data_IF_454415330106
#
_entry.id   IF_454415330106
#
_cell.length_a   1.000
_cell.length_b   1.000
_cell.length_c   1.000
_cell.angle_alpha   90.00
_cell.angle_beta   90.00
_cell.angle_gamma   90.00
#
_symmetry.space_group_name_H-M   'P 1'
#
loop_
_entity.id
_entity.type
_entity.pdbx_description
1 polymer ?
#
# COMPACT_ATOMS: atom_id res chain seq x y z
N UNK A 1 -5.71 2.36 -8.58
CA UNK A 1 -6.27 1.98 -7.52
C UNK A 1 -6.44 2.88 -6.44
N UNK A 2 -6.74 3.55 -6.08
CA UNK A 2 -6.83 4.85 -4.99
C UNK A 2 -7.58 3.61 -3.79
N UNK A 3 -7.04 2.84 -3.22
CA UNK A 3 -7.49 2.13 -1.86
C UNK A 3 -7.35 2.97 -0.47
N UNK A 4 -6.94 4.36 -0.22
CA UNK A 4 -7.02 5.10 0.81
C UNK A 4 -5.72 6.08 1.25
N UNK A 5 -5.75 6.57 2.14
CA UNK A 5 -4.89 7.54 2.07
C UNK A 5 -5.04 7.85 3.65
N UNK A 6 -3.70 8.54 4.17
CA UNK A 6 -3.90 8.89 5.62
C UNK A 6 -3.00 10.25 5.62
N UNK A 7 -3.38 11.06 6.69
CA UNK A 7 -3.00 12.23 7.16
C UNK A 7 -1.94 11.34 8.44
N UNK A 8 -0.52 11.76 7.99
CA UNK A 8 0.73 11.32 8.81
C UNK A 8 1.41 12.60 9.01
N UNK A 9 1.13 12.71 10.60
CA UNK A 9 1.91 14.03 11.53
C UNK A 9 3.50 13.23 11.61
N UNK A 10 4.62 14.47 11.50
CA UNK A 10 6.02 14.52 11.79
C UNK A 10 6.55 13.99 10.59
N UNK A 11 6.62 14.56 9.52
CA UNK A 11 6.81 13.87 8.37
C UNK A 11 9.02 13.81 8.07
N UNK A 12 9.26 14.30 9.11
CA UNK A 12 10.80 14.57 9.39
C UNK A 12 11.85 13.51 9.63
N UNK A 13 10.28 13.05 11.15
CA UNK A 13 10.42 11.13 11.40
C UNK A 13 10.86 10.12 11.02
N UNK A 14 10.10 10.00 9.46
CA UNK A 14 10.05 9.52 8.43
C UNK A 14 10.91 9.83 7.53
N UNK A 15 10.84 11.20 6.57
CA UNK A 15 11.76 11.20 5.32
C UNK A 15 12.93 12.06 5.60
N UNK A 16 13.82 11.83 5.66
CA UNK A 16 15.19 12.89 5.32
C UNK A 16 15.71 12.89 6.72
N UNK A 17 15.34 11.83 7.43
CA UNK A 17 16.19 11.17 9.03
C UNK A 17 17.97 11.70 8.98
N UNK A 18 18.33 11.56 7.79
CA UNK A 18 19.70 11.95 7.57
C UNK A 18 20.11 13.36 7.61
N UNK A 19 19.32 14.16 7.99
CA UNK A 19 19.50 15.62 7.68
C UNK A 19 18.99 16.46 9.03
N UNK A 20 19.37 17.76 9.37
CA UNK A 20 18.93 18.69 10.46
C UNK A 20 17.33 18.79 10.01
N UNK A 21 16.79 19.29 11.74
CA UNK A 21 15.69 19.66 11.24
C UNK A 21 15.59 21.53 9.91
N UNK A 22 16.78 22.05 10.76
CA UNK A 22 16.44 23.38 9.41
C UNK A 22 16.98 23.01 8.35
N UNK A 23 17.46 22.07 7.64
CA UNK A 23 17.61 21.97 6.45
C UNK A 23 16.51 20.49 5.99
N UNK A 24 15.23 19.94 6.79
CA UNK A 24 14.30 19.59 6.14
C UNK A 24 13.86 20.98 5.97
N UNK A 25 13.16 21.68 7.38
CA UNK A 25 12.39 22.75 6.81
C UNK A 25 12.83 23.71 6.11
N UNK A 26 14.20 23.88 5.52
CA UNK A 26 14.06 25.18 4.39
C UNK A 26 13.76 24.11 3.18
N UNK A 27 13.99 22.99 3.19
CA UNK A 27 13.86 21.90 1.77
C UNK A 27 12.49 21.74 1.58
N UNK A 28 11.43 21.79 2.55
CA UNK A 28 10.27 21.81 2.47
C UNK A 28 9.67 23.44 2.45
N UNK A 29 10.04 24.22 2.75
CA UNK A 29 9.86 25.79 2.72
C UNK A 29 9.83 26.11 1.37
N UNK A 30 11.05 25.35 0.14
CA UNK A 30 11.38 25.63 -0.96
C UNK A 30 10.25 25.14 -1.67
N UNK A 31 9.83 23.91 -1.49
CA UNK A 31 8.81 23.02 -2.19
C UNK A 31 7.34 23.07 -1.69
N UNK A 32 7.20 24.66 -0.96
CA UNK A 32 5.91 24.91 -0.31
C UNK A 32 4.83 23.80 0.26
N UNK A 33 6.08 22.58 1.02
CA UNK A 33 5.36 22.18 1.35
C UNK A 33 5.31 21.65 2.42
N UNK A 34 4.26 21.41 4.03
CA UNK A 34 4.07 22.03 5.39
C UNK A 34 5.24 21.00 6.15
N UNK A 35 5.85 21.34 7.08
CA UNK A 35 6.82 20.46 7.89
C UNK A 35 6.26 19.57 8.85
N UNK A 36 4.62 19.69 9.42
CA UNK A 36 4.47 18.88 10.39
C UNK A 36 3.27 18.28 9.73
N UNK A 37 3.05 17.81 8.82
CA UNK A 37 2.24 16.56 8.45
C UNK A 37 2.46 16.54 6.54
N UNK A 38 1.81 15.63 6.30
CA UNK A 38 1.85 14.88 5.12
C UNK A 38 0.76 14.51 5.04
N UNK A 39 0.05 14.06 3.47
CA UNK A 39 -0.75 12.91 3.08
C UNK A 39 -0.14 11.95 2.13
N UNK A 40 -0.12 10.82 3.09
CA UNK A 40 -0.12 9.49 2.46
C UNK A 40 -0.98 8.94 1.90
N UNK A 41 -0.99 8.33 0.68
CA UNK A 41 -1.92 7.36 -0.36
C UNK A 41 -1.24 6.90 -0.95
N UNK A 42 -2.08 5.56 -1.06
CA UNK A 42 -2.06 4.14 -0.61
C UNK A 42 -2.80 3.81 -2.08
N UNK A 43 -1.79 3.40 -3.25
CA UNK A 43 -2.39 3.18 -4.78
C UNK A 43 -1.90 1.61 -5.12
N UNK A 44 -2.43 0.95 -4.81
CA UNK A 44 -2.40 -0.83 -5.51
C UNK A 44 -2.85 -0.33 -6.89
N UNK A 45 -1.88 -1.49 -7.68
CA UNK A 45 -2.08 -1.62 -8.97
C UNK A 45 -2.37 -2.72 -9.28
N UNK A 46 -3.41 -2.95 -10.42
CA UNK A 46 -4.16 -4.20 -10.95
C UNK A 46 -3.20 -4.23 -12.59
N UNK A 47 -2.97 -5.19 -12.61
CA UNK A 47 -2.41 -5.63 -14.27
C UNK A 47 -3.00 -6.41 -14.93
N UNK A 48 -3.85 -6.49 -15.60
CA UNK A 48 -4.74 -7.58 -16.72
C UNK A 48 -3.36 -7.97 -17.67
N UNK A 49 -3.08 -8.67 -17.76
CA UNK A 49 -2.12 -9.48 -18.67
C UNK A 49 -2.99 -10.23 -19.83
N UNK A 50 -4.63 -10.60 -20.07
CA UNK A 50 -5.31 -11.69 -20.65
C UNK A 50 -5.78 -12.92 -20.45
N UNK A 51 -4.37 -13.26 -19.16
CA UNK A 51 -4.19 -14.31 -18.94
C UNK A 51 -3.82 -15.17 -17.64
N UNK A 52 -3.74 -13.41 -16.86
CA UNK A 52 -3.74 -13.69 -15.56
C UNK A 52 -4.44 -11.91 -15.23
N UNK A 53 -5.04 -12.27 -13.92
CA UNK A 53 -5.48 -10.81 -13.25
C UNK A 53 -4.42 -10.78 -12.13
N UNK A 54 -3.29 -9.79 -11.87
CA UNK A 54 -2.51 -9.74 -11.49
C UNK A 54 -2.39 -8.16 -10.54
N UNK A 55 -2.14 -8.48 -8.71
CA UNK A 55 -2.77 -7.21 -7.96
C UNK A 55 -1.62 -7.25 -7.31
N UNK A 56 -0.66 -5.85 -7.40
CA UNK A 56 0.67 -5.53 -6.24
C UNK A 56 0.22 -4.60 -5.17
N UNK A 57 0.14 -4.92 -4.36
CA UNK A 57 -0.36 -4.82 -2.78
C UNK A 57 -1.62 -4.74 -2.50
N UNK A 58 -2.04 -4.77 -1.43
CA UNK A 58 -3.74 -4.85 -0.92
C UNK A 58 -4.18 -3.64 -0.10
N UNK A 59 -3.37 -2.75 0.22
CA UNK A 59 -3.42 -1.08 0.79
C UNK A 59 -3.77 -2.04 2.00
N UNK A 60 -4.50 -0.46 2.55
CA UNK A 60 -4.62 -0.51 4.23
C UNK A 60 -5.69 -1.10 4.58
N UNK A 61 -6.72 -1.88 4.50
CA UNK A 61 -7.66 -2.65 4.67
C UNK A 61 -8.54 -3.53 3.48
N UNK A 62 -9.76 -4.37 3.80
CA UNK A 62 -10.07 -5.52 2.90
C UNK A 62 -10.91 -4.61 2.12
N UNK A 63 -11.86 -3.63 2.97
CA UNK A 63 -13.32 -2.49 2.27
C UNK A 63 -12.48 -1.95 1.20
N UNK A 64 -11.33 -1.16 1.52
CA UNK A 64 -10.88 0.22 0.61
C UNK A 64 -10.12 -0.90 -0.61
N UNK A 65 -9.35 -1.48 -0.60
CA UNK A 65 -9.23 -2.68 -1.38
C UNK A 65 -10.39 -3.18 -2.37
N UNK A 66 -11.06 -4.00 -1.86
CA UNK A 66 -12.03 -4.33 -2.66
C UNK A 66 -12.82 -3.26 -3.87
N UNK A 67 -13.63 -2.52 -2.60
CA UNK A 67 -13.86 -1.18 -3.40
C UNK A 67 -13.36 -0.53 -4.81
N UNK A 68 -11.82 0.00 -4.50
CA UNK A 68 -11.35 0.67 -5.47
C UNK A 68 -11.16 -0.73 -6.53
N UNK A 69 -10.89 -1.86 -6.53
CA UNK A 69 -10.53 -2.76 -7.51
C UNK A 69 -12.21 -3.11 -8.29
N UNK A 70 -13.11 -2.74 -7.53
CA UNK A 70 -14.65 -2.65 -8.25
C UNK A 70 -14.48 -1.24 -9.24
N UNK A 71 -14.09 -0.21 -8.56
CA UNK A 71 -13.71 0.67 -9.66
C UNK A 71 -13.24 0.35 -11.15
N UNK A 72 -11.91 -0.49 -10.94
CA UNK A 72 -11.45 -0.32 -12.08
C UNK A 72 -12.06 -1.80 -13.06
N UNK A 73 -13.57 -2.07 -12.30
CA UNK A 73 -14.07 -3.45 -13.04
C UNK A 73 -13.65 -5.01 -13.06
N UNK A 74 -13.22 -4.85 -11.62
CA UNK A 74 -13.17 -6.58 -11.33
C UNK A 74 -13.22 -6.84 -9.87
N UNK A 75 -13.41 -8.33 -9.71
CA UNK A 75 -14.12 -8.34 -8.66
C UNK A 75 -12.85 -9.56 -7.58
N UNK A 76 -12.51 -9.31 -6.05
CA UNK A 76 -11.48 -9.85 -5.62
C UNK A 76 -11.25 -11.53 -6.61
N UNK A 77 -12.31 -12.13 -6.52
CA UNK A 77 -12.34 -13.33 -6.62
C UNK A 77 -11.85 -13.78 -8.64
N UNK A 78 -11.93 -12.63 -9.08
CA UNK A 78 -10.77 -12.52 -10.46
C UNK A 78 -9.32 -12.62 -10.15
N UNK A 79 -8.74 -11.90 -9.40
CA UNK A 79 -7.58 -11.80 -8.66
C UNK A 79 -6.71 -13.05 -8.74
N UNK A 80 -6.01 -13.37 -9.55
CA UNK A 80 -5.17 -14.53 -9.44
C UNK A 80 -3.61 -14.65 -8.73
N UNK A 81 -3.37 -13.31 -8.83
CA UNK A 81 -1.94 -13.30 -8.19
C UNK A 81 -1.71 -11.96 -7.52
N UNK A 82 -1.67 -11.99 -6.58
CA UNK A 82 -1.30 -10.83 -5.60
C UNK A 82 -0.17 -11.14 -5.15
N UNK A 83 0.82 -10.18 -5.64
CA UNK A 83 2.29 -9.69 -5.51
C UNK A 83 2.33 -8.49 -4.21
N UNK A 84 2.97 -8.80 -3.05
CA UNK A 84 3.00 -8.46 -1.98
C UNK A 84 4.83 -7.64 -2.12
N UNK A 85 5.00 -6.49 -2.28
CA UNK A 85 6.03 -6.04 -2.46
C UNK A 85 6.91 -5.50 -1.69
N UNK A 86 6.53 -5.36 -0.15
CA UNK A 86 6.73 -5.57 1.16
C UNK A 86 5.53 -5.48 2.18
N UNK A 87 5.46 -6.13 3.69
CA UNK A 87 4.37 -6.90 4.41
C UNK A 87 4.41 -5.37 5.36
N UNK A 88 4.65 -4.15 5.57
CA UNK A 88 4.42 -2.91 6.10
C UNK A 88 2.65 -3.06 5.73
N UNK A 89 2.01 -2.47 7.08
CA UNK A 89 0.36 -2.62 7.57
C UNK A 89 -0.31 -2.06 6.13
N UNK A 90 0.32 -0.62 5.64
CA UNK A 90 -0.31 0.07 4.29
C UNK A 90 -0.17 -0.59 2.86
N UNK A 91 0.62 -1.39 3.00
CA UNK A 91 0.77 -2.59 1.92
C UNK A 91 -0.13 -3.90 2.11
N UNK A 92 0.14 -4.87 3.27
CA UNK A 92 -0.38 -5.88 3.47
C UNK A 92 -2.09 -5.93 4.23
N UNK A 93 -2.56 -4.57 4.28
CA UNK A 93 -3.20 -4.38 5.45
C UNK A 93 -4.86 -5.18 4.83
N UNK A 94 -4.90 -4.59 3.42
CA UNK A 94 -6.30 -5.92 2.47
C UNK A 94 -6.07 -7.21 2.44
N UNK A 95 -4.88 -7.69 2.94
CA UNK A 95 -4.75 -9.12 2.50
C UNK A 95 -5.67 -10.19 3.34
N UNK A 96 -6.54 -9.86 4.01
CA UNK A 96 -7.46 -10.64 5.03
C UNK A 96 -8.49 -9.62 5.84
N UNK A 97 -9.36 -10.32 6.03
CA UNK A 97 -10.55 -9.87 7.01
C UNK A 97 -10.08 -9.81 8.59
N UNK A 98 -11.18 -9.32 9.47
CA UNK A 98 -10.81 -9.54 10.76
C UNK A 98 -10.82 -11.30 11.35
N UNK A 99 -11.57 -11.90 10.38
CA UNK A 99 -12.03 -13.60 10.85
C UNK A 99 -10.40 -14.42 10.33
N UNK A 100 -9.54 -13.73 9.89
CA UNK A 100 -8.51 -14.38 8.69
C UNK A 100 -8.63 -14.59 7.42
N UNK A 101 -9.61 -14.60 6.87
CA UNK A 101 -10.18 -14.90 5.44
C UNK A 101 -9.54 -14.64 4.87
N UNK A 102 -9.21 -15.22 3.28
CA UNK A 102 -8.45 -14.36 2.42
C UNK A 102 -9.61 -13.05 1.56
N UNK A 103 -9.00 -12.22 1.51
CA UNK A 103 -9.84 -11.35 0.47
C UNK A 103 -9.82 -11.77 -1.10
N UNK A 104 -8.58 -12.28 -1.36
CA UNK A 104 -8.90 -12.70 -2.70
C UNK A 104 -8.69 -13.76 -2.64
N UNK A 105 -9.91 -14.87 -2.96
CA UNK A 105 -9.95 -16.27 -2.70
C UNK A 105 -9.66 -17.03 -3.29
N UNK A 106 -9.29 -16.67 -4.63
CA UNK A 106 -8.60 -17.29 -5.46
C UNK A 106 -7.39 -17.28 -5.57
N UNK A 107 -6.59 -16.21 -5.47
CA UNK A 107 -5.35 -15.77 -5.91
C UNK A 107 -3.92 -16.49 -5.21
N UNK A 108 -3.10 -16.87 -5.86
CA UNK A 108 -1.86 -16.83 -5.17
C UNK A 108 -1.36 -15.91 -5.09
N UNK A 109 -0.45 -16.03 -3.40
CA UNK A 109 0.29 -14.79 -2.76
C UNK A 109 1.66 -15.23 -3.10
N UNK A 110 2.44 -14.13 -3.71
CA UNK A 110 3.72 -14.18 -3.64
C UNK A 110 4.31 -12.71 -3.27
N UNK A 111 5.57 -12.68 -2.42
CA UNK A 111 6.40 -12.04 -1.91
C UNK A 111 7.91 -12.23 -2.45
N UNK A 112 9.16 -11.38 -1.75
CA UNK A 112 10.28 -11.94 -1.68
C UNK A 112 10.48 -12.73 -0.55
N UNK A 113 11.15 -13.91 -0.30
CA UNK A 113 11.66 -14.86 0.64
C UNK A 113 12.72 -14.05 1.97
N UNK A 114 13.24 -13.34 1.30
CA UNK A 114 13.69 -12.40 2.44
C UNK A 114 13.16 -10.93 3.06
N UNK A 115 12.08 -10.59 2.42
CA UNK A 115 10.67 -9.87 3.62
C UNK A 115 10.09 -10.89 4.01
N UNK A 116 9.55 -11.82 3.39
CA UNK A 116 9.16 -12.91 4.06
C UNK A 116 9.33 -13.33 5.28
N UNK A 117 10.72 -13.90 5.42
CA UNK A 117 11.52 -14.51 6.83
C UNK A 117 12.02 -13.04 7.93
N UNK A 118 11.62 -11.79 7.37
CA UNK A 118 12.09 -10.79 8.18
C UNK A 118 10.84 -10.50 9.00
N UNK A 119 9.81 -11.05 8.94
CA UNK A 119 8.22 -10.87 9.44
C UNK A 119 7.70 -12.09 10.30
N UNK A 120 8.41 -13.54 9.87
CA UNK A 120 7.66 -14.86 10.37
C UNK A 120 8.68 -15.24 11.86
#
# INVERSE_FOLDING_TARGET
LLAGSRLMENPHGMYGVNVSDEEFAAAAAEANIPVDKMQGFFTPTVVNTGAELVLFDTGLNPAGITSALAEAGYTPDQVDVVVITHMHGDHIGGIADDAGMPTFPNARYVTGSVEFDAWD
#
